data_IF_162063697912
#
_entry.id   IF_162063697912
#
_cell.length_a   1.000
_cell.length_b   1.000
_cell.length_c   1.000
_cell.angle_alpha   90.00
_cell.angle_beta   90.00
_cell.angle_gamma   90.00
#
_symmetry.space_group_name_H-M   'P 1'
#
loop_
_entity.id
_entity.type
_entity.pdbx_description
1 polymer ?
#
# COMPACT_ATOMS: atom_id res chain seq x y z
N UNK A 1 7.06 14.37 29.37
CA UNK A 1 6.15 15.39 30.43
C UNK A 1 6.31 16.83 29.45
N UNK A 2 6.80 17.03 27.91
CA UNK A 2 6.99 18.17 27.31
C UNK A 2 6.37 18.47 26.10
N UNK A 3 6.30 17.26 25.08
CA UNK A 3 5.40 16.87 23.97
C UNK A 3 4.11 17.27 24.14
N UNK A 4 3.35 17.12 25.37
CA UNK A 4 1.34 17.67 25.97
C UNK A 4 1.40 19.05 25.82
N UNK A 5 2.36 19.91 26.11
CA UNK A 5 1.85 21.24 26.26
C UNK A 5 1.68 22.13 25.12
N UNK A 6 2.48 21.50 23.43
CA UNK A 6 2.49 22.34 22.30
C UNK A 6 1.05 21.85 21.80
N UNK A 7 0.02 21.45 21.80
CA UNK A 7 -0.96 20.76 21.28
C UNK A 7 -2.44 21.57 21.66
N UNK A 8 -2.23 22.46 22.93
CA UNK A 8 -3.68 23.31 23.63
C UNK A 8 -3.64 23.93 22.54
N UNK A 9 -2.78 24.62 21.30
CA UNK A 9 -3.21 25.68 20.62
C UNK A 9 -4.47 24.90 19.40
N UNK A 10 -4.53 23.53 19.31
CA UNK A 10 -5.11 22.66 18.02
C UNK A 10 -6.89 23.23 18.66
N UNK A 11 -7.83 24.23 18.93
CA UNK A 11 -9.54 23.69 18.76
C UNK A 11 -10.03 22.96 17.93
N UNK A 12 -10.54 21.42 18.25
CA UNK A 12 -11.10 20.81 17.08
C UNK A 12 -10.53 19.34 17.25
N UNK A 13 -9.38 19.07 18.08
CA UNK A 13 -8.80 17.48 17.41
C UNK A 13 -10.00 16.16 18.05
N UNK A 14 -10.66 16.93 19.61
CA UNK A 14 -11.52 16.00 19.89
C UNK A 14 -12.92 15.36 19.30
N UNK A 15 -12.96 15.81 18.03
CA UNK A 15 -13.51 15.37 17.11
C UNK A 15 -13.11 14.07 16.94
N UNK A 16 -11.46 13.86 16.50
CA UNK A 16 -10.81 12.85 16.06
C UNK A 16 -11.08 11.73 17.33
N UNK A 17 -11.19 11.59 18.35
CA UNK A 17 -11.07 10.69 18.85
C UNK A 17 -12.38 10.23 19.90
N UNK A 18 -12.91 9.38 19.76
CA UNK A 18 -14.15 8.97 20.72
C UNK A 18 -14.42 8.08 21.87
N UNK A 19 -13.56 7.67 22.42
CA UNK A 19 -13.37 6.76 23.53
C UNK A 19 -12.02 7.05 24.11
N UNK A 20 -11.86 6.93 25.41
CA UNK A 20 -11.12 6.47 25.93
C UNK A 20 -10.36 5.44 26.52
N UNK A 21 -9.11 5.17 26.79
CA UNK A 21 -8.32 3.85 26.91
C UNK A 21 -8.44 3.50 28.10
N UNK A 22 -8.78 2.00 28.53
CA UNK A 22 -9.02 1.27 29.86
C UNK A 22 -7.86 0.56 29.24
N UNK A 23 -7.13 1.17 30.65
CA UNK A 23 -5.97 0.85 30.94
C UNK A 23 -5.72 -0.67 32.01
N UNK A 24 -6.63 -0.69 32.70
CA UNK A 24 -7.11 -1.85 34.14
C UNK A 24 -7.52 -3.30 33.25
N UNK A 25 -7.59 -3.12 32.31
CA UNK A 25 -7.77 -4.32 30.93
C UNK A 25 -6.48 -4.71 30.43
N UNK A 26 -5.10 -4.05 30.03
CA UNK A 26 -4.10 -3.88 29.50
C UNK A 26 -3.50 -4.49 30.70
N UNK A 27 -3.55 -3.61 31.73
CA UNK A 27 -2.50 -4.11 33.58
C UNK A 27 -2.54 -5.43 34.26
N UNK A 28 -4.33 -5.57 33.84
CA UNK A 28 -4.77 -6.94 34.19
C UNK A 28 -4.31 -8.11 33.46
N UNK A 29 -3.94 -8.11 32.45
CA UNK A 29 -3.47 -9.28 30.96
C UNK A 29 -2.22 -9.06 30.72
N UNK A 30 -1.26 -8.30 31.23
CA UNK A 30 -0.07 -7.29 31.01
C UNK A 30 0.39 -8.87 30.58
N UNK A 31 1.09 -9.61 31.53
CA UNK A 31 1.35 -11.16 31.36
C UNK A 31 0.90 -12.17 30.40
N UNK A 32 -0.23 -12.36 30.26
CA UNK A 32 -0.86 -12.61 28.79
C UNK A 32 0.10 -12.31 27.81
N UNK A 33 -0.17 -10.88 27.74
CA UNK A 33 0.09 -10.29 27.08
C UNK A 33 1.68 -10.61 26.05
N UNK A 34 2.13 -10.56 27.20
CA UNK A 34 4.13 -10.64 26.86
C UNK A 34 4.13 -12.13 26.54
N UNK A 35 3.54 -13.25 27.05
CA UNK A 35 3.89 -14.87 26.82
C UNK A 35 3.00 -14.93 25.70
N UNK A 36 1.97 -14.07 24.93
CA UNK A 36 1.68 -14.56 23.33
C UNK A 36 2.87 -13.91 22.41
N UNK A 37 3.13 -12.28 22.72
CA UNK A 37 4.24 -11.89 22.10
C UNK A 37 5.20 -12.45 21.83
N UNK A 38 5.99 -13.53 22.91
CA UNK A 38 6.99 -14.35 23.28
C UNK A 38 7.19 -15.30 22.45
N UNK A 39 5.75 -16.06 22.53
CA UNK A 39 4.93 -17.26 21.80
C UNK A 39 4.83 -17.06 20.31
N UNK A 40 5.62 -15.80 19.86
CA UNK A 40 5.21 -15.59 18.68
C UNK A 40 6.56 -15.22 18.27
N UNK A 41 7.13 -14.94 18.73
CA UNK A 41 8.73 -14.37 18.69
C UNK A 41 9.30 -15.61 17.99
N UNK A 42 9.51 -16.44 19.14
CA UNK A 42 9.71 -17.55 19.40
C UNK A 42 9.13 -18.68 18.22
N UNK A 43 8.42 -18.39 17.68
CA UNK A 43 7.93 -19.21 16.02
C UNK A 43 7.31 -20.40 17.02
N UNK A 44 6.33 -20.68 18.16
CA UNK A 44 5.63 -21.36 18.36
C UNK A 44 4.29 -21.10 18.00
N UNK A 45 3.64 -19.99 17.68
CA UNK A 45 2.33 -19.61 17.41
C UNK A 45 2.79 -18.58 16.05
N UNK A 46 1.97 -19.05 14.92
CA UNK A 46 1.97 -17.97 13.90
C UNK A 46 1.23 -16.75 14.36
N UNK A 47 1.40 -15.41 14.13
CA UNK A 47 0.20 -14.27 13.89
C UNK A 47 -1.11 -14.53 13.76
N UNK A 48 -0.97 -15.03 12.52
CA UNK A 48 -2.11 -15.48 11.05
C UNK A 48 -3.25 -15.92 12.62
N UNK A 49 -2.78 -17.07 12.83
CA UNK A 49 -2.95 -18.40 13.87
C UNK A 49 -3.88 -17.71 14.88
N UNK A 50 -3.03 -16.64 15.57
CA UNK A 50 -3.59 -16.12 16.99
C UNK A 50 -5.11 -15.07 16.39
N UNK A 51 -4.40 -14.20 15.10
CA UNK A 51 -5.98 -13.52 15.01
C UNK A 51 -6.42 -14.01 14.88
N UNK A 52 -6.68 -15.19 14.08
CA UNK A 52 -8.27 -16.35 13.48
C UNK A 52 -8.68 -16.45 15.00
N UNK A 53 -7.49 -16.62 15.84
CA UNK A 53 -8.34 -17.81 17.57
C UNK A 53 -9.09 -16.56 17.88
N UNK A 54 -8.33 -15.25 18.07
CA UNK A 54 -8.96 -13.87 18.76
C UNK A 54 -9.91 -13.41 18.31
N UNK A 55 -9.95 -13.36 17.08
CA UNK A 55 -11.20 -12.96 16.28
C UNK A 55 -12.28 -14.00 16.10
N UNK A 56 -12.65 -15.17 16.62
CA UNK A 56 -13.25 -16.62 16.31
C UNK A 56 -14.00 -16.25 17.76
N UNK A 57 -13.24 -16.28 18.65
CA UNK A 57 -13.71 -15.94 19.96
C UNK A 57 -14.62 -15.18 20.56
N UNK A 58 -15.74 -14.97 21.09
CA UNK A 58 -16.50 -14.33 21.78
C UNK A 58 -15.66 -12.78 21.95
N UNK A 59 -16.79 -11.46 21.76
CA UNK A 59 -16.15 -10.17 22.21
C UNK A 59 -16.28 -10.34 23.61
N UNK A 60 -16.40 -10.97 24.49
CA UNK A 60 -16.45 -11.24 25.70
C UNK A 60 -14.93 -11.75 26.44
N UNK A 61 -14.40 -12.27 25.20
CA UNK A 61 -12.54 -12.75 25.76
C UNK A 61 -11.30 -11.83 26.53
N UNK A 62 -11.25 -11.76 27.28
CA UNK A 62 -10.39 -10.46 28.50
C UNK A 62 -9.43 -10.27 27.76
N UNK A 63 -8.47 -11.54 26.83
CA UNK A 63 -6.93 -11.21 26.37
C UNK A 63 -7.01 -10.63 24.94
N UNK A 64 -8.54 -10.72 24.26
CA UNK A 64 -8.86 -10.08 23.02
C UNK A 64 -9.45 -8.66 23.32
N UNK A 65 -9.77 -8.20 24.39
CA UNK A 65 -10.27 -7.02 25.09
C UNK A 65 -9.06 -6.36 25.15
N UNK A 66 -7.98 -7.04 26.26
CA UNK A 66 -6.98 -6.09 26.47
C UNK A 66 -5.91 -5.96 25.24
N UNK A 67 -6.24 -6.65 24.23
CA UNK A 67 -5.16 -6.48 22.92
C UNK A 67 -5.82 -5.16 22.27
N UNK A 68 -7.73 -5.60 22.44
CA UNK A 68 -7.72 -4.18 21.70
C UNK A 68 -7.46 -2.61 22.65
N UNK A 69 -7.38 -2.74 23.83
CA UNK A 69 -7.15 -1.29 24.09
C UNK A 69 -5.93 -1.38 23.77
N UNK A 70 -5.01 -2.00 23.58
CA UNK A 70 -3.17 -2.35 23.46
C UNK A 70 -3.48 -1.71 21.78
N UNK A 71 -4.27 -2.17 21.26
CA UNK A 71 -4.49 -1.73 19.66
C UNK A 71 -4.99 0.10 19.68
N UNK A 72 -5.65 0.31 20.39
CA UNK A 72 -6.38 1.91 20.75
C UNK A 72 -5.09 2.61 21.54
N UNK A 73 -4.27 2.32 22.48
CA UNK A 73 -3.21 2.97 22.96
C UNK A 73 -2.17 3.42 21.63
N UNK A 74 -1.95 2.24 20.77
CA UNK A 74 -0.94 2.11 19.69
C UNK A 74 -1.63 3.19 18.31
N UNK A 75 -2.83 3.08 18.35
CA UNK A 75 -3.20 3.75 17.15
C UNK A 75 -3.13 5.53 17.91
N UNK A 76 -3.83 5.91 18.64
CA UNK A 76 -3.39 6.95 19.70
C UNK A 76 -2.01 7.93 19.60
N UNK A 77 -1.26 6.90 19.79
CA UNK A 77 0.42 7.33 19.47
C UNK A 77 0.35 7.66 17.86
N UNK A 78 -0.04 6.70 16.92
CA UNK A 78 0.25 6.94 15.56
C UNK A 78 -0.39 8.27 15.57
N UNK A 79 -1.65 8.20 15.69
CA UNK A 79 -2.31 9.47 14.98
C UNK A 79 -1.83 10.89 15.70
N UNK A 80 -1.90 11.06 16.93
CA UNK A 80 -0.72 12.29 16.98
C UNK A 80 0.28 12.60 16.51
N UNK A 81 1.16 11.59 16.40
CA UNK A 81 2.15 11.69 15.58
C UNK A 81 2.48 12.28 14.02
N UNK A 82 0.87 11.49 13.30
CA UNK A 82 0.68 11.44 12.42
C UNK A 82 0.19 13.39 12.26
N UNK A 83 -0.75 13.95 12.68
CA UNK A 83 -1.19 15.44 12.68
C UNK A 83 -0.03 16.28 13.67
N UNK A 84 1.16 15.88 13.97
CA UNK A 84 2.09 16.52 14.65
C UNK A 84 3.21 16.51 13.78
N UNK A 85 3.53 15.51 12.85
CA UNK A 85 4.61 15.77 11.91
C UNK A 85 4.50 15.38 10.14
N UNK A 86 4.65 16.47 9.91
CA UNK A 86 4.79 16.75 8.46
C UNK A 86 5.68 16.04 7.66
N UNK A 87 6.73 15.89 8.35
CA UNK A 87 7.05 14.42 7.11
C UNK A 87 7.01 13.21 7.51
N UNK A 88 6.45 12.68 7.92
CA UNK A 88 5.46 11.31 8.37
C UNK A 88 4.08 11.66 7.32
N UNK A 89 3.32 12.53 7.64
CA UNK A 89 2.02 12.78 6.50
C UNK A 89 2.72 13.11 5.38
N UNK A 90 3.70 13.38 4.33
CA UNK A 90 3.85 13.12 3.41
C UNK A 90 4.40 12.09 3.02
N UNK A 91 5.12 11.39 3.53
CA UNK A 91 5.77 9.95 3.32
C UNK A 91 4.58 8.99 3.06
N UNK A 92 3.32 9.08 4.17
CA UNK A 92 2.16 8.51 4.28
C UNK A 92 0.96 8.52 2.67
N UNK A 93 1.04 10.12 2.13
CA UNK A 93 0.45 10.37 1.30
C UNK A 93 1.05 10.03 -0.20
N UNK A 94 2.65 10.32 -0.07
CA UNK A 94 3.44 9.59 -1.17
C UNK A 94 2.90 8.28 -1.51
N UNK A 95 3.51 7.55 -0.51
CA UNK A 95 2.64 5.88 -0.39
C UNK A 95 1.22 5.61 -0.88
N UNK A 96 0.12 6.00 0.01
CA UNK A 96 -1.47 6.21 -0.32
C UNK A 96 -1.52 6.70 -2.13
N UNK A 97 -0.93 7.74 -2.19
CA UNK A 97 -0.99 8.18 -3.97
C UNK A 97 -0.45 6.93 -4.69
N UNK A 98 0.97 5.88 -4.40
CA UNK A 98 1.10 5.01 -5.42
C UNK A 98 -0.11 4.02 -5.43
N UNK A 99 -0.55 3.53 -4.64
CA UNK A 99 -1.48 2.31 -3.79
C UNK A 99 -3.12 2.91 -4.69
N UNK A 100 -3.00 3.85 -4.66
CA UNK A 100 -4.27 4.26 -5.31
C UNK A 100 -4.32 4.56 -6.83
N UNK A 101 -3.09 5.08 -7.21
CA UNK A 101 -3.09 4.68 -8.77
C UNK A 101 -2.63 3.87 -9.25
N UNK A 102 -2.19 2.61 -9.04
CA UNK A 102 -2.18 1.08 -9.00
C UNK A 102 -3.65 0.56 -8.97
N UNK A 103 -4.86 1.06 -8.07
CA UNK A 103 -5.59 0.36 -7.77
C UNK A 103 -6.73 1.11 -9.17
N UNK A 104 -6.26 2.26 -9.26
CA UNK A 104 -7.22 3.02 -10.60
C UNK A 104 -6.89 1.97 -11.88
N UNK A 105 -5.55 2.17 -11.88
CA UNK A 105 -4.69 1.45 -13.09
C UNK A 105 -5.39 0.11 -13.43
N UNK A 106 -5.40 -0.63 -12.02
CA UNK A 106 -5.49 -2.34 -12.31
C UNK A 106 -6.86 -2.22 -12.36
N UNK A 107 -7.78 -1.52 -11.90
CA UNK A 107 -9.37 -1.36 -11.84
C UNK A 107 -9.97 -1.24 -13.64
N UNK A 108 -8.72 -0.78 -14.40
CA UNK A 108 -8.74 -0.09 -15.77
C UNK A 108 -9.45 -1.48 -16.68
N UNK A 109 -8.37 -2.85 -16.40
CA UNK A 109 -7.92 -3.45 -16.83
C UNK A 109 -9.33 -4.77 -17.00
N UNK A 110 -10.14 -4.62 -15.82
CA UNK A 110 -11.10 -5.24 -15.97
C UNK A 110 -12.49 -5.38 -17.00
N UNK A 111 -12.46 -6.40 -16.95
CA UNK A 111 -13.73 -6.85 -18.11
C UNK A 111 -15.07 -7.14 -17.84
N UNK A 112 -15.82 -6.40 -17.87
CA UNK A 112 -17.41 -6.45 -17.02
C UNK A 112 -17.17 -6.19 -15.78
N UNK A 113 -18.45 -5.09 -15.15
CA UNK A 113 -19.08 -4.95 -14.07
C UNK A 113 -17.59 -4.15 -13.03
N UNK A 114 -17.00 -3.69 -14.38
CA UNK A 114 -15.74 -2.56 -13.26
C UNK A 114 -15.54 -2.73 -12.15
N UNK A 115 -14.67 -3.65 -11.93
CA UNK A 115 -14.26 -4.48 -10.85
C UNK A 115 -15.19 -5.45 -9.63
N UNK A 116 -16.37 -5.51 -10.15
CA UNK A 116 -17.29 -6.05 -9.43
C UNK A 116 -17.55 -7.45 -9.91
N UNK A 117 -17.07 -8.04 -8.82
CA UNK A 117 -16.85 -9.82 -9.01
C UNK A 117 -18.14 -10.26 -8.59
N UNK A 118 -18.75 -10.57 -9.40
CA UNK A 118 -20.47 -11.32 -9.43
C UNK A 118 -20.22 -12.67 -8.21
N UNK A 119 -19.90 -12.86 -8.54
CA UNK A 119 -19.26 -14.88 -8.37
C UNK A 119 -19.02 -14.66 -6.72
N UNK A 120 -19.39 -15.42 -5.96
CA UNK A 120 -19.18 -15.66 -4.49
C UNK A 120 -18.69 -16.90 -4.04
N UNK A 121 -17.73 -16.90 -5.35
CA UNK A 121 -16.54 -18.55 -5.46
C UNK A 121 -15.35 -17.84 -4.86
N UNK A 122 -14.47 -18.16 -3.67
CA UNK A 122 -13.70 -17.19 -3.54
C UNK A 122 -12.31 -17.96 -4.15
N UNK A 123 -12.03 -19.00 -4.98
CA UNK A 123 -11.48 -19.30 -5.92
C UNK A 123 -11.47 -18.93 -7.55
N UNK A 124 -12.79 -18.71 -7.63
CA UNK A 124 -12.87 -17.75 -9.19
C UNK A 124 -12.48 -16.22 -8.73
N UNK A 125 -12.44 -16.05 -7.62
CA UNK A 125 -12.10 -14.51 -7.09
C UNK A 125 -10.90 -14.03 -7.17
N UNK A 126 -10.16 -15.05 -6.81
CA UNK A 126 -8.62 -15.25 -6.76
C UNK A 126 -8.04 -15.14 -8.14
N UNK A 127 -8.69 -16.12 -8.96
CA UNK A 127 -8.21 -16.02 -10.02
C UNK A 127 -8.29 -15.07 -11.23
N UNK A 128 -9.26 -14.37 -10.75
CA UNK A 128 -9.46 -13.15 -11.36
C UNK A 128 -8.79 -12.12 -10.95
N UNK A 129 -8.33 -11.85 -9.42
CA UNK A 129 -7.17 -10.60 -8.92
C UNK A 129 -6.07 -11.28 -9.87
N UNK A 130 -5.88 -12.10 -9.81
CA UNK A 130 -4.09 -12.82 -10.39
C UNK A 130 -4.19 -12.13 -11.77
N UNK A 131 -4.83 -12.73 -12.07
CA UNK A 131 -5.09 -12.55 -14.27
C UNK A 131 -4.95 -10.94 -14.24
N UNK A 132 -5.48 -10.61 -13.43
CA UNK A 132 -5.77 -8.87 -13.77
C UNK A 132 -4.22 -8.16 -13.52
N UNK A 133 -3.80 -8.47 -12.26
CA UNK A 133 -2.58 -8.29 -11.56
C UNK A 133 -1.71 -8.65 -12.82
N UNK A 134 -1.86 -9.71 -13.44
CA UNK A 134 -0.80 -10.17 -14.31
C UNK A 134 -0.59 -9.55 -15.82
N UNK A 135 -1.80 -8.75 -16.09
CA UNK A 135 -1.95 -7.96 -17.32
C UNK A 135 -1.38 -6.64 -17.17
N UNK A 136 -2.15 -5.93 -15.41
CA UNK A 136 -1.97 -4.89 -15.00
C UNK A 136 0.21 -4.72 -15.01
N UNK A 137 0.80 -5.50 -14.68
CA UNK A 137 2.08 -6.11 -14.31
C UNK A 137 2.97 -5.66 -15.66
N UNK A 138 2.27 -6.34 -17.16
CA UNK A 138 2.91 -6.33 -18.21
C UNK A 138 2.75 -5.59 -19.02
N UNK A 139 1.67 -4.39 -18.65
CA UNK A 139 1.49 -3.14 -19.10
C UNK A 139 2.31 -1.92 -18.28
N UNK A 140 2.47 -2.19 -17.13
CA UNK A 140 3.22 -1.81 -16.25
C UNK A 140 4.65 -1.53 -17.17
N UNK A 141 5.18 -2.81 -16.93
CA UNK A 141 6.38 -3.01 -17.83
C UNK A 141 6.66 -2.46 -19.14
N UNK A 142 5.61 -2.54 -19.99
CA UNK A 142 6.44 -1.87 -21.43
C UNK A 142 5.80 -0.21 -21.00
N UNK A 143 5.02 0.41 -20.36
CA UNK A 143 5.53 1.59 -19.79
C UNK A 143 6.41 2.09 -19.86
N UNK A 144 6.97 1.03 -18.56
CA UNK A 144 8.26 2.00 -18.17
C UNK A 144 9.71 1.78 -19.20
N UNK A 145 9.03 1.00 -20.32
CA UNK A 145 10.20 0.96 -21.62
C UNK A 145 10.02 1.84 -22.21
N UNK A 146 8.85 1.94 -22.72
CA UNK A 146 8.68 3.32 -23.54
C UNK A 146 9.27 4.44 -23.12
N UNK A 147 8.65 4.90 -21.47
CA UNK A 147 8.82 5.95 -20.82
C UNK A 147 10.43 5.98 -20.81
N UNK A 148 11.10 4.86 -20.40
CA UNK A 148 13.18 4.79 -20.82
C UNK A 148 13.17 4.83 -22.04
N UNK A 149 12.42 4.71 -23.06
CA UNK A 149 13.35 5.12 -24.66
C UNK A 149 13.09 6.76 -24.49
N UNK A 150 11.55 7.20 -24.45
CA UNK A 150 11.40 8.66 -24.40
C UNK A 150 12.47 9.47 -23.66
N UNK A 151 13.23 9.11 -22.70
CA UNK A 151 13.89 9.36 -21.77
C UNK A 151 15.30 9.85 -22.35
N UNK A 152 16.12 8.25 -23.10
CA UNK A 152 16.73 8.57 -23.95
C UNK A 152 16.77 9.71 -24.74
N UNK A 153 15.63 9.33 -25.65
CA UNK A 153 15.86 10.21 -27.01
C UNK A 153 15.71 12.09 -26.77
N UNK A 154 15.05 12.54 -25.12
CA UNK A 154 15.20 13.64 -24.70
C UNK A 154 16.57 14.29 -24.20
N UNK A 155 17.34 13.29 -23.51
CA UNK A 155 18.96 13.70 -23.21
C UNK A 155 19.48 13.83 -24.62
N UNK A 156 19.34 12.47 -25.60
CA UNK A 156 19.78 12.73 -26.99
C UNK A 156 19.39 13.90 -27.33
N UNK A 157 18.75 14.77 -27.22
CA UNK A 157 18.18 16.10 -28.17
C UNK A 157 18.82 17.04 -27.16
N UNK A 158 19.61 16.85 -26.16
CA UNK A 158 20.52 17.95 -25.27
C UNK A 158 19.20 18.54 -24.46
N UNK A 159 18.06 17.57 -23.82
CA UNK A 159 17.41 18.20 -22.91
C UNK A 159 18.14 18.01 -20.88
N UNK A 160 17.96 18.54 -20.27
CA UNK A 160 18.62 18.32 -18.88
C UNK A 160 17.78 17.65 -18.27
N UNK A 161 17.54 16.17 -17.99
CA UNK A 161 16.77 15.07 -16.80
C UNK A 161 16.91 15.07 -15.26
N UNK A 162 16.28 15.35 -14.47
CA UNK A 162 17.17 14.79 -12.93
C UNK A 162 16.38 13.96 -12.30
N UNK A 163 16.77 13.91 -11.24
CA UNK A 163 15.91 12.37 -10.78
C UNK A 163 14.59 12.72 -10.76
N UNK A 164 14.29 14.46 -9.80
CA UNK A 164 13.18 14.48 -9.71
C UNK A 164 12.24 14.57 -10.45
N UNK A 165 12.51 14.72 -11.82
CA UNK A 165 11.81 15.01 -13.25
C UNK A 165 10.94 13.49 -12.93
N UNK A 166 12.27 12.23 -13.18
CA UNK A 166 12.13 10.72 -13.17
C UNK A 166 11.00 10.13 -11.91
N UNK A 167 11.24 10.54 -10.93
CA UNK A 167 10.82 10.75 -9.85
C UNK A 167 9.23 10.94 -9.67
N UNK A 168 8.83 11.93 -10.52
CA UNK A 168 7.56 12.51 -10.41
C UNK A 168 6.94 11.24 -11.64
N UNK A 169 7.52 11.08 -12.64
CA UNK A 169 6.34 10.04 -13.27
C UNK A 169 6.04 9.04 -12.84
N UNK A 170 4.97 8.60 -13.78
CA UNK A 170 4.03 7.20 -13.08
C UNK A 170 3.73 6.30 -14.52
N UNK A 171 4.17 4.77 -14.29
CA UNK A 171 4.04 3.94 -14.91
C UNK A 171 2.63 3.41 -15.01
N UNK A 172 1.72 4.00 -14.81
CA UNK A 172 0.43 3.67 -14.85
C UNK A 172 -0.29 4.53 -15.51
N UNK A 173 0.22 4.89 -16.74
CA UNK A 173 -0.61 5.57 -17.33
C UNK A 173 -1.83 4.69 -18.92
N UNK A 174 -2.35 5.34 -19.26
CA UNK A 174 -3.31 4.09 -20.11
C UNK A 174 -4.10 5.02 -21.30
N UNK A 175 -3.95 6.42 -21.35
CA UNK A 175 -4.03 6.98 -22.71
C UNK A 175 -3.10 6.40 -23.89
N UNK A 176 -2.57 5.67 -23.67
CA UNK A 176 -1.22 5.29 -25.07
C UNK A 176 -1.93 3.67 -25.21
N UNK A 177 -2.62 3.15 -24.87
CA UNK A 177 -2.92 1.57 -24.47
C UNK A 177 -4.34 1.47 -25.26
N UNK A 178 -4.65 0.51 -26.10
CA UNK A 178 -5.58 0.62 -27.10
C UNK A 178 -6.25 -1.01 -26.27
N UNK A 179 -6.93 0.00 -25.18
CA UNK A 179 -7.84 -1.36 -24.41
C UNK A 179 -8.53 -2.33 -25.43
N UNK A 180 -9.77 -2.32 -26.38
CA UNK A 180 -10.05 -2.70 -27.30
C UNK A 180 -9.96 -2.79 -28.18
N UNK A 181 -10.72 -3.81 -29.17
CA UNK A 181 -10.15 -3.95 -30.26
C UNK A 181 -9.07 -4.87 -30.97
N UNK A 182 -8.90 -5.22 -32.23
CA UNK A 182 -7.72 -6.24 -32.98
C UNK A 182 -6.35 -5.70 -32.43
N UNK A 183 -5.58 -6.18 -31.86
CA UNK A 183 -3.93 -6.22 -32.03
C UNK A 183 -3.39 -7.04 -33.30
N UNK A 184 -2.64 -6.46 -34.28
CA UNK A 184 -1.56 -7.44 -34.86
C UNK A 184 -0.50 -7.50 -34.33
N UNK A 185 0.02 -8.37 -33.92
CA UNK A 185 1.17 -9.08 -33.04
C UNK A 185 2.15 -8.99 -33.89
N UNK A 186 3.23 -8.64 -34.43
CA UNK A 186 4.30 -9.18 -35.64
C UNK A 186 5.53 -10.19 -33.88
N UNK A 187 5.47 -11.14 -34.47
CA UNK A 187 5.99 -12.24 -33.49
C UNK A 187 7.39 -12.75 -34.17
N UNK A 188 7.69 -11.97 -34.97
CA UNK A 188 9.18 -11.85 -35.38
C UNK A 188 9.87 -10.80 -35.31
N UNK A 189 9.19 -9.88 -34.66
CA UNK A 189 10.04 -8.62 -34.04
C UNK A 189 10.46 -8.98 -32.74
N UNK A 190 12.11 -8.80 -32.28
CA UNK A 190 12.31 -8.51 -31.60
C UNK A 190 12.83 -7.54 -30.77
N UNK A 191 12.08 -7.81 -29.43
CA UNK A 191 12.24 -6.28 -28.72
C UNK A 191 13.54 -5.83 -28.62
N UNK A 192 13.77 -4.35 -28.46
CA UNK A 192 15.12 -3.64 -28.08
C UNK A 192 15.26 -4.16 -26.61
N UNK A 193 16.88 -4.78 -26.75
CA UNK A 193 17.76 -4.73 -25.08
C UNK A 193 17.53 -3.85 -24.18
N UNK A 194 17.05 -3.57 -23.05
CA UNK A 194 16.90 -2.60 -22.43
C UNK A 194 19.05 -2.00 -22.03
N UNK A 195 19.65 -2.80 -21.99
CA UNK A 195 20.80 -2.89 -21.43
C UNK A 195 22.07 -2.07 -22.48
N UNK A 196 22.11 -2.49 -24.01
CA UNK A 196 22.85 -1.95 -24.58
C UNK A 196 23.19 -0.62 -24.38
N UNK A 197 22.81 0.40 -24.03
CA UNK A 197 23.44 1.81 -24.14
C UNK A 197 23.04 2.42 -22.29
N UNK A 198 24.80 2.81 -22.39
CA UNK A 198 24.89 3.23 -20.19
C UNK A 198 23.89 3.60 -19.45
N UNK A 199 23.72 3.12 -18.41
CA UNK A 199 22.37 3.57 -17.80
C UNK A 199 22.43 5.13 -17.52
N UNK A 200 20.92 5.57 -17.11
CA UNK A 200 20.74 6.55 -16.93
C UNK A 200 21.18 6.96 -15.49
N UNK A 201 22.63 7.29 -15.45
CA UNK A 201 22.91 7.99 -13.98
C UNK A 201 22.62 8.86 -13.81
N UNK A 202 21.67 9.68 -13.60
CA UNK A 202 20.80 10.74 -13.46
C UNK A 202 21.68 11.02 -11.92
N UNK A 203 23.04 11.71 -12.27
CA UNK A 203 23.63 12.62 -11.13
C UNK A 203 22.93 13.85 -10.65
#
# INVERSE_FOLDING_TARGET
MQVFTRISAQCHIDSLFKDTINWDKIKNHWQDILQVVLSIQTGKISSAVLLRKLGNYSRKNRLYQAFQELGRVVRTVFLLQYISDMKLRKQITAATNIVEAYNGFSKWFFFGGFGVISNNDPIEQEKIIKYNDLVANAVIFQNVVDLTDVLRDLLKAGYSITREDVAALSPYMTSNIKRFGDYMIDMETVPNLLDDQGLLILT
#
